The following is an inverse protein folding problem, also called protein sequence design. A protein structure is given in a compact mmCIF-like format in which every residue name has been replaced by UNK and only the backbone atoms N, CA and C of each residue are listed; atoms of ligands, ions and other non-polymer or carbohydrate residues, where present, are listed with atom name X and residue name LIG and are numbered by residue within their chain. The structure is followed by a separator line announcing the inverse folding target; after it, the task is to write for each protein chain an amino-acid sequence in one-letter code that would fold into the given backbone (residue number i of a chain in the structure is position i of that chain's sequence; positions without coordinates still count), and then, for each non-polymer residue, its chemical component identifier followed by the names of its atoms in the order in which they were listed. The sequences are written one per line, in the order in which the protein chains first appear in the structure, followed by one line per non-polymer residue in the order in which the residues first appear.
data_IF_762538172658
#
_entry.id   IF_762538172658
#
_cell.length_a   1.000
_cell.length_b   1.000
_cell.length_c   1.000
_cell.angle_alpha   90.00
_cell.angle_beta   90.00
_cell.angle_gamma   90.00
#
_symmetry.space_group_name_H-M   'P 1'
#
loop_
_entity.id
_entity.type
_entity.pdbx_description
1 polymer ?
#
# COMPACT_ATOMS: atom_id res chain seq x y z
N UNK A 1 -80.12 4.44 -2.48
CA UNK A 1 -79.37 3.35 -2.08
C UNK A 1 -77.97 3.41 -2.37
N UNK A 2 -77.12 3.96 -1.87
CA UNK A 2 -77.40 4.05 0.06
C UNK A 2 -77.29 2.03 -0.04
N UNK A 3 -75.75 1.52 0.84
CA UNK A 3 -75.29 2.16 1.59
C UNK A 3 -73.59 1.87 1.55
N UNK A 4 -72.72 2.57 1.48
CA UNK A 4 -72.06 3.43 2.74
C UNK A 4 -71.37 1.82 3.71
N UNK A 5 -70.05 2.30 3.25
CA UNK A 5 -69.19 2.75 4.70
C UNK A 5 -67.93 3.37 4.57
N UNK A 6 -67.72 4.26 4.96
CA UNK A 6 -66.16 5.31 4.71
C UNK A 6 -66.44 5.54 6.25
N UNK A 7 -65.07 5.48 6.89
CA UNK A 7 -64.29 6.02 8.01
C UNK A 7 -63.24 6.36 8.15
N UNK A 8 -62.71 7.92 8.29
CA UNK A 8 -61.63 8.34 8.50
C UNK A 8 -61.28 8.50 9.79
N UNK A 9 -60.44 8.47 10.64
CA UNK A 9 -59.67 9.18 11.83
C UNK A 9 -58.41 8.79 11.67
N UNK A 10 -57.72 10.12 11.61
CA UNK A 10 -57.05 10.57 12.33
C UNK A 10 -56.33 10.70 13.60
N UNK A 11 -55.19 11.13 14.55
CA UNK A 11 -54.23 10.70 15.39
C UNK A 11 -52.94 10.98 15.25
N UNK A 12 -52.22 12.04 15.18
CA UNK A 12 -50.87 12.54 15.33
C UNK A 12 -50.14 12.39 16.29
N UNK A 13 -48.59 13.06 16.08
CA UNK A 13 -47.23 13.06 17.20
C UNK A 13 -47.60 11.81 17.95
N UNK A 14 -46.20 11.23 18.00
CA UNK A 14 -44.83 11.43 18.80
C UNK A 14 -43.59 11.30 18.20
N UNK A 15 -42.43 12.26 18.56
CA UNK A 15 -41.09 11.42 17.97
C UNK A 15 -40.60 11.50 19.61
N UNK A 16 -39.96 10.31 20.12
CA UNK A 16 -39.10 10.69 21.29
C UNK A 16 -37.89 11.00 21.50
N UNK A 17 -37.92 12.66 21.32
CA UNK A 17 -36.65 13.01 22.02
C UNK A 17 -36.90 13.45 23.66
N UNK A 18 -35.99 13.01 24.20
CA UNK A 18 -35.46 13.21 25.38
C UNK A 18 -33.93 13.54 25.58
N UNK A 19 -32.57 14.25 25.63
CA UNK A 19 -32.45 15.14 26.67
C UNK A 19 -32.22 15.23 27.82
N UNK A 20 -31.09 15.90 28.38
CA UNK A 20 -30.49 16.42 29.33
C UNK A 20 -30.96 16.84 30.14
N UNK A 21 -30.51 16.71 31.54
CA UNK A 21 -30.02 17.80 32.61
C UNK A 21 -30.25 16.97 33.87
N UNK A 22 -28.92 16.95 34.56
CA UNK A 22 -28.22 17.94 36.08
C UNK A 22 -29.33 17.53 37.05
N UNK A 23 -29.18 17.00 38.27
CA UNK A 23 -28.77 17.61 40.03
C UNK A 23 -28.74 16.81 40.76
N UNK A 24 -27.12 17.10 41.34
CA UNK A 24 -27.04 16.96 42.80
C UNK A 24 -27.79 16.29 43.99
N UNK A 25 -27.46 15.12 44.73
CA UNK A 25 -26.71 15.73 45.67
C UNK A 25 -27.02 15.09 47.07
N UNK A 26 -25.58 14.59 47.98
CA UNK A 26 -25.77 14.54 49.52
C UNK A 26 -26.42 13.63 50.12
N UNK A 27 -25.46 12.79 51.23
CA UNK A 27 -25.60 12.59 52.33
C UNK A 27 -25.07 10.72 52.53
N UNK A 28 -24.17 10.18 53.32
CA UNK A 28 -23.16 11.16 53.92
C UNK A 28 -22.02 9.72 55.11
N UNK A 29 -21.02 10.17 55.35
CA UNK A 29 -19.88 10.72 55.67
C UNK A 29 -18.42 10.09 55.58
N UNK A 30 -17.49 10.85 55.99
CA UNK A 30 -16.84 11.68 55.42
C UNK A 30 -15.19 11.95 56.04
N UNK A 31 -14.53 13.77 55.73
CA UNK A 31 -12.94 13.94 55.69
C UNK A 31 -12.00 12.62 55.27
N UNK A 32 -11.27 13.72 54.72
CA UNK A 32 -10.57 15.14 54.63
C UNK A 32 -10.70 15.14 53.08
N UNK A 33 -10.58 16.38 51.82
CA UNK A 33 -10.74 17.59 52.08
C UNK A 33 -8.75 17.99 51.83
N UNK A 34 -8.57 18.59 51.51
CA UNK A 34 -8.94 20.04 49.94
C UNK A 34 -8.42 20.18 48.72
N UNK A 35 -8.48 20.99 48.38
CA UNK A 35 -7.68 21.09 46.76
C UNK A 35 -7.08 22.49 47.15
N UNK A 36 -6.13 22.79 46.09
CA UNK A 36 -6.88 23.69 44.91
C UNK A 36 -5.17 23.19 43.25
N UNK A 37 -6.11 23.77 42.11
CA UNK A 37 -4.98 24.16 40.81
C UNK A 37 -4.31 25.17 40.61
N UNK A 38 -4.11 25.23 39.55
CA UNK A 38 -1.98 25.18 38.48
C UNK A 38 -1.92 26.50 38.65
N UNK A 39 -0.53 26.71 38.54
CA UNK A 39 -0.08 27.56 37.55
C UNK A 39 1.88 27.52 37.47
N UNK A 40 2.42 27.65 36.12
CA UNK A 40 3.72 27.73 36.04
C UNK A 40 4.35 28.45 36.80
N UNK A 41 5.57 28.02 36.75
CA UNK A 41 6.87 29.55 36.79
C UNK A 41 8.43 28.82 37.19
N UNK A 42 8.82 29.09 36.28
CA UNK A 42 10.31 28.60 35.96
C UNK A 42 11.72 28.71 37.38
N UNK A 43 11.71 27.88 38.01
CA UNK A 43 13.55 28.25 38.75
C UNK A 43 14.05 27.79 38.08
N UNK A 44 15.40 27.88 37.24
CA UNK A 44 16.54 27.83 37.28
C UNK A 44 17.10 28.48 38.35
N UNK A 45 17.43 28.07 39.55
CA UNK A 45 17.88 29.52 40.98
C UNK A 45 18.91 28.20 41.98
N UNK A 46 19.53 27.46 40.98
CA UNK A 46 20.52 26.36 42.39
C UNK A 46 21.94 27.00 41.68
N UNK A 47 22.29 28.35 41.77
CA UNK A 47 23.90 29.01 41.94
C UNK A 47 23.29 30.66 42.21
N UNK A 48 23.00 31.21 41.89
CA UNK A 48 22.99 33.09 41.93
C UNK A 48 22.46 33.19 43.77
N UNK A 49 22.11 32.43 44.70
CA UNK A 49 22.28 32.58 45.78
C UNK A 49 23.37 32.72 46.81
N UNK A 50 24.55 32.31 46.32
CA UNK A 50 25.73 32.38 47.07
C UNK A 50 26.34 33.94 46.92
N UNK A 51 26.53 33.67 45.67
CA UNK A 51 26.83 35.47 45.35
C UNK A 51 26.34 36.24 46.14
N UNK A 52 25.06 36.29 46.22
CA UNK A 52 24.03 37.40 46.29
C UNK A 52 24.02 37.50 48.23
N UNK A 53 24.27 36.64 48.69
CA UNK A 53 24.25 36.06 50.28
C UNK A 53 25.86 36.41 50.77
N UNK A 54 26.70 36.32 50.08
CA UNK A 54 28.11 36.54 50.02
C UNK A 54 27.86 38.26 50.27
N UNK A 55 27.71 39.08 48.82
CA UNK A 55 27.44 40.24 49.23
C UNK A 55 26.89 41.01 50.29
N UNK A 56 25.59 40.49 50.84
CA UNK A 56 24.51 40.63 52.04
C UNK A 56 25.48 40.34 53.11
N UNK A 57 26.02 39.07 53.22
CA UNK A 57 27.25 39.16 54.47
C UNK A 57 28.33 40.01 54.28
N UNK A 58 28.81 40.10 53.36
CA UNK A 58 29.95 41.41 53.13
C UNK A 58 29.54 43.18 53.52
N UNK A 59 28.38 43.33 53.49
CA UNK A 59 27.86 44.69 53.42
C UNK A 59 27.65 44.69 55.50
N UNK A 60 27.38 43.11 56.06
CA UNK A 60 26.95 43.36 57.23
C UNK A 60 28.17 43.44 58.18
N UNK A 61 28.80 42.10 57.55
CA UNK A 61 30.31 42.52 57.49
C UNK A 61 30.83 44.22 58.03
N UNK A 62 30.91 44.99 56.64
CA UNK A 62 31.26 46.22 56.81
C UNK A 62 30.67 47.36 57.81
N UNK A 63 29.60 47.16 58.04
CA UNK A 63 29.32 47.90 59.16
C UNK A 63 29.44 48.06 60.43
N UNK A 64 30.36 46.83 61.04
CA UNK A 64 30.23 46.05 62.29
C UNK A 64 31.70 45.75 62.00
N UNK A 65 32.83 45.99 61.54
CA UNK A 65 34.08 46.07 62.21
C UNK A 65 34.76 47.17 62.75
N UNK A 66 35.72 46.80 63.95
CA UNK A 66 36.74 47.33 64.49
C UNK A 66 37.88 47.79 63.81
N UNK A 67 38.50 49.46 63.50
CA UNK A 67 39.22 49.55 62.78
C UNK A 67 40.92 48.89 62.58
N UNK A 68 41.09 48.08 64.04
CA UNK A 68 42.22 47.75 64.08
C UNK A 68 42.82 46.45 63.74
N UNK A 69 42.41 45.90 63.09
CA UNK A 69 42.68 44.33 61.98
C UNK A 69 42.35 43.85 60.94
N UNK A 70 43.10 44.52 60.25
CA UNK A 70 42.14 44.55 58.77
C UNK A 70 43.00 43.16 57.81
N UNK A 71 44.13 42.90 58.13
CA UNK A 71 44.81 41.83 57.49
C UNK A 71 43.87 40.44 57.16
N UNK A 72 43.18 39.98 57.88
CA UNK A 72 41.94 38.52 57.64
C UNK A 72 41.59 38.76 56.88
N UNK A 73 40.22 39.65 56.83
CA UNK A 73 39.54 40.46 55.74
C UNK A 73 40.04 40.47 53.96
N UNK A 74 41.33 41.30 54.41
CA UNK A 74 42.12 41.51 53.02
C UNK A 74 42.26 40.09 52.58
N UNK A 75 42.50 39.35 53.25
CA UNK A 75 43.35 37.81 52.72
C UNK A 75 41.58 36.71 52.18
N UNK A 76 40.93 36.91 52.94
CA UNK A 76 39.65 36.06 52.59
C UNK A 76 39.23 36.95 51.53
N UNK A 77 38.67 38.29 50.92
CA UNK A 77 38.54 38.83 49.90
C UNK A 77 39.66 38.49 48.69
N UNK A 78 40.97 38.65 48.80
CA UNK A 78 41.75 37.70 47.93
C UNK A 78 41.58 36.61 47.49
N UNK A 79 41.49 35.85 48.07
CA UNK A 79 40.98 34.10 48.16
C UNK A 79 39.11 33.92 47.07
N UNK A 80 38.51 34.82 47.95
CA UNK A 80 37.08 35.34 47.36
C UNK A 80 37.18 35.41 45.75
N UNK A 81 37.92 36.58 45.61
CA UNK A 81 38.38 36.77 44.03
C UNK A 81 39.19 36.27 43.57
N UNK A 82 40.05 35.41 44.08
CA UNK A 82 40.37 34.30 43.34
C UNK A 82 39.49 33.53 42.92
N UNK A 83 38.90 32.55 43.94
CA UNK A 83 37.73 31.62 43.30
C UNK A 83 36.82 32.04 42.75
N UNK A 84 35.60 33.36 42.74
CA UNK A 84 35.69 33.84 41.45
C UNK A 84 35.91 34.15 40.36
N UNK A 85 37.30 34.30 40.07
CA UNK A 85 38.17 34.49 39.18
C UNK A 85 37.95 32.71 38.07
N UNK A 86 38.36 31.95 38.99
CA UNK A 86 38.28 30.10 39.06
C UNK A 86 37.12 30.07 37.87
N UNK A 87 35.81 30.26 38.71
CA UNK A 87 34.28 30.34 38.62
C UNK A 87 34.25 30.47 37.04
N UNK A 88 34.74 32.22 36.72
CA UNK A 88 34.21 33.19 35.44
C UNK A 88 35.14 32.43 34.52
N UNK A 89 36.47 31.41 35.18
CA UNK A 89 37.16 30.29 34.21
C UNK A 89 36.70 29.46 33.39
N UNK A 90 35.68 28.48 34.85
CA UNK A 90 35.06 27.32 34.33
C UNK A 90 33.67 27.61 33.43
N UNK A 91 33.33 28.48 34.24
CA UNK A 91 32.07 29.19 33.25
C UNK A 91 32.33 29.56 31.94
N UNK A 92 33.76 30.28 31.39
CA UNK A 92 33.98 30.42 29.86
C UNK A 92 34.49 29.07 29.26
N UNK A 93 35.33 28.07 30.15
CA UNK A 93 35.49 26.83 29.68
C UNK A 93 34.13 26.05 29.43
N UNK A 94 33.11 25.87 30.22
CA UNK A 94 32.00 24.92 29.77
C UNK A 94 31.02 26.08 28.35
N UNK A 95 31.19 27.16 28.43
CA UNK A 95 30.86 28.27 27.37
C UNK A 95 31.54 27.65 26.30
N UNK A 96 32.58 27.22 25.63
CA UNK A 96 33.43 26.92 24.61
C UNK A 96 33.26 25.31 24.37
N UNK A 97 33.47 24.59 25.54
CA UNK A 97 32.79 23.41 25.33
C UNK A 97 31.62 22.97 24.44
N UNK A 98 30.37 23.89 24.90
CA UNK A 98 29.53 24.20 24.36
C UNK A 98 29.55 24.50 23.12
N UNK A 99 30.13 25.32 22.61
CA UNK A 99 30.05 26.43 21.35
C UNK A 99 30.90 24.97 20.34
N UNK A 100 31.94 24.16 20.58
CA UNK A 100 32.57 23.53 20.20
C UNK A 100 31.43 22.13 19.34
N UNK A 101 30.83 21.74 20.58
CA UNK A 101 29.76 20.70 21.03
C UNK A 101 28.52 21.13 19.69
N UNK A 102 28.06 22.50 19.38
CA UNK A 102 26.97 23.48 18.30
C UNK A 102 27.83 23.38 17.41
N UNK A 103 29.23 23.36 17.16
CA UNK A 103 29.68 23.58 15.66
C UNK A 103 29.64 22.08 15.45
N UNK A 104 30.19 21.12 15.99
CA UNK A 104 30.14 20.01 15.65
C UNK A 104 28.71 19.31 15.03
N UNK A 105 27.45 19.79 15.74
CA UNK A 105 26.32 19.58 15.92
C UNK A 105 25.78 20.09 14.61
N UNK A 106 26.37 21.31 14.19
CA UNK A 106 25.97 21.64 12.99
C UNK A 106 26.69 21.43 11.72
N UNK A 107 28.20 20.89 11.80
CA UNK A 107 28.60 20.00 10.67
C UNK A 107 27.47 18.49 10.49
N UNK A 108 27.36 18.00 11.71
CA UNK A 108 27.00 16.41 11.35
C UNK A 108 25.84 16.62 10.90
N UNK A 109 24.70 18.02 11.23
CA UNK A 109 23.33 17.96 10.68
C UNK A 109 23.29 18.50 8.99
N UNK A 110 24.56 19.37 8.77
CA UNK A 110 25.13 19.86 7.34
C UNK A 110 24.94 18.20 6.54
N UNK A 111 26.32 17.38 6.97
CA UNK A 111 26.63 16.02 6.45
C UNK A 111 25.06 15.39 6.07
N UNK A 112 24.46 15.00 7.35
CA UNK A 112 22.94 14.29 7.41
C UNK A 112 22.33 14.77 6.06
N UNK A 113 22.50 16.13 5.75
CA UNK A 113 21.30 17.14 5.18
C UNK A 113 21.87 17.06 3.42
N UNK A 114 23.25 16.55 3.73
CA UNK A 114 23.92 16.38 1.86
C UNK A 114 23.80 14.99 1.53
N UNK A 115 23.92 13.42 2.51
CA UNK A 115 23.29 12.09 2.56
C UNK A 115 21.83 12.24 2.20
N UNK A 116 21.04 12.57 3.00
CA UNK A 116 19.86 12.78 2.60
C UNK A 116 19.09 13.12 0.63
N UNK A 117 20.25 14.23 0.64
CA UNK A 117 20.09 14.74 -0.94
C UNK A 117 20.80 14.04 -2.06
N UNK A 118 21.60 12.74 -1.43
CA UNK A 118 22.37 12.14 -2.24
C UNK A 118 21.58 11.23 -3.02
N UNK A 119 20.87 10.67 -1.49
CA UNK A 119 19.81 9.47 -1.30
C UNK A 119 18.85 10.20 -2.54
N UNK A 120 18.54 10.85 -1.95
CA UNK A 120 17.29 11.63 -2.87
C UNK A 120 17.69 11.61 -4.42
N UNK A 121 18.71 12.19 -4.58
CA UNK A 121 18.99 12.05 -6.00
C UNK A 121 19.42 10.43 -6.53
N UNK A 122 19.86 9.57 -5.81
CA UNK A 122 19.33 8.38 -6.04
C UNK A 122 18.57 7.53 -6.36
N UNK A 123 17.40 7.83 -5.15
CA UNK A 123 16.30 7.42 -5.86
C UNK A 123 15.27 8.45 -6.96
N UNK A 124 15.81 9.60 -7.41
CA UNK A 124 15.04 9.76 -8.03
C UNK A 124 15.68 9.25 -9.84
N UNK A 125 16.79 9.10 -9.75
CA UNK A 125 17.73 8.16 -10.71
C UNK A 125 17.40 6.83 -10.76
N UNK A 126 16.56 6.17 -9.85
CA UNK A 126 16.74 4.82 -9.57
C UNK A 126 14.97 5.20 -10.39
N UNK A 127 14.27 6.15 -9.97
CA UNK A 127 12.89 5.78 -10.84
C UNK A 127 13.00 6.86 -12.35
N UNK A 128 14.35 7.25 -12.12
CA UNK A 128 14.06 7.48 -13.38
C UNK A 128 14.43 6.28 -14.31
N UNK A 129 15.85 5.90 -14.21
CA UNK A 129 16.16 4.37 -14.48
C UNK A 129 15.02 2.81 -14.73
N UNK A 130 14.38 3.01 -13.80
CA UNK A 130 13.37 2.38 -14.17
C UNK A 130 11.40 2.77 -14.98
N UNK A 131 11.54 4.27 -15.09
CA UNK A 131 10.94 4.75 -16.84
C UNK A 131 11.23 4.48 -17.63
N UNK A 132 12.92 4.76 -17.53
CA UNK A 132 13.85 3.87 -18.91
C UNK A 132 13.60 2.70 -19.25
N UNK A 133 13.73 1.71 -18.49
CA UNK A 133 13.23 0.52 -18.43
C UNK A 133 11.90 0.05 -18.82
N UNK A 134 11.21 0.70 -18.52
CA UNK A 134 9.81 0.92 -18.36
C UNK A 134 9.26 1.16 -19.63
N UNK A 135 9.96 2.44 -20.04
CA UNK A 135 10.11 2.45 -21.61
C UNK A 135 11.11 2.13 -23.02
N UNK A 136 12.06 1.08 -22.33
CA UNK A 136 12.25 0.34 -22.80
C UNK A 136 11.65 -1.36 -23.14
N UNK A 137 11.22 -1.52 -21.99
CA UNK A 137 9.88 -3.01 -22.48
C UNK A 137 8.72 -2.10 -23.01
N UNK A 138 8.61 -1.20 -23.17
CA UNK A 138 7.64 -0.68 -23.71
C UNK A 138 8.04 0.59 -25.37
N UNK A 139 8.82 -0.33 -25.89
CA UNK A 139 9.30 -0.13 -27.09
C UNK A 139 7.83 -0.25 -28.34
N UNK A 140 7.14 -1.05 -27.88
CA UNK A 140 5.32 -1.36 -28.33
C UNK A 140 5.42 0.15 -27.92
N UNK A 141 5.14 1.42 -27.95
CA UNK A 141 4.50 2.66 -27.43
C UNK A 141 3.66 3.60 -28.51
N UNK A 142 3.57 2.57 -29.28
CA UNK A 142 2.68 2.87 -30.17
C UNK A 142 0.66 2.64 -30.00
N UNK A 143 0.34 1.75 -29.10
CA UNK A 143 0.00 1.61 -28.35
C UNK A 143 -1.44 2.25 -28.39
N UNK A 144 -0.91 3.87 -27.83
CA UNK A 144 -1.82 4.74 -27.35
C UNK A 144 -2.54 5.66 -28.33
N UNK A 145 -2.23 5.87 -29.34
CA UNK A 145 -3.35 6.49 -29.75
C UNK A 145 -4.06 5.72 -31.34
N UNK A 146 -5.76 5.90 -31.35
CA UNK A 146 -6.41 4.75 -32.39
C UNK A 146 -5.72 4.69 -33.92
N UNK A 147 -4.59 5.45 -34.79
CA UNK A 147 -3.92 5.30 -35.52
C UNK A 147 -3.16 3.85 -35.98
N UNK A 148 -2.36 3.29 -34.36
CA UNK A 148 -1.86 2.18 -34.69
C UNK A 148 -2.61 1.25 -34.04
N UNK A 149 -4.12 1.07 -33.81
CA UNK A 149 -4.85 0.00 -33.07
C UNK A 149 -4.55 -1.00 -34.24
N UNK A 150 -4.62 -0.66 -35.87
CA UNK A 150 -4.88 -1.66 -36.81
C UNK A 150 -3.74 -2.34 -36.79
N UNK A 151 -2.37 -2.20 -36.42
CA UNK A 151 -1.50 -2.56 -36.65
C UNK A 151 -1.01 -3.59 -35.87
N UNK A 152 -2.07 -4.25 -35.21
CA UNK A 152 -2.08 -5.50 -33.98
C UNK A 152 -2.82 -6.60 -34.77
N UNK A 153 -3.43 -6.13 -36.17
CA UNK A 153 -4.24 -7.01 -36.69
C UNK A 153 -3.38 -8.21 -36.65
N UNK A 154 -3.39 -9.60 -36.83
CA UNK A 154 -2.64 -10.76 -37.05
C UNK A 154 -1.63 -10.88 -36.05
N UNK A 155 -1.51 -9.64 -34.86
CA UNK A 155 -0.52 -10.26 -34.11
C UNK A 155 -0.82 -10.73 -33.02
N UNK A 156 0.10 -11.61 -32.18
CA UNK A 156 -0.20 -12.26 -31.38
C UNK A 156 -0.18 -11.41 -29.86
N UNK A 157 -1.89 -11.49 -29.25
CA UNK A 157 -1.96 -10.86 -28.11
C UNK A 157 -2.38 -11.60 -27.01
N UNK A 158 -1.71 -11.56 -25.53
CA UNK A 158 -2.63 -11.60 -24.78
C UNK A 158 -2.65 -10.89 -23.26
N UNK A 159 -4.02 -11.27 -22.85
CA UNK A 159 -4.83 -10.71 -21.78
C UNK A 159 -4.84 -10.91 -20.67
N UNK A 160 -4.97 -10.16 -19.23
CA UNK A 160 -5.30 -10.34 -18.13
C UNK A 160 -6.11 -11.80 -17.97
N UNK A 161 -6.66 -11.81 -18.95
CA UNK A 161 -8.74 -12.19 -18.84
C UNK A 161 -8.54 -14.09 -19.04
N UNK A 162 -7.98 -14.75 -18.72
CA UNK A 162 -7.70 -16.35 -18.55
C UNK A 162 -8.93 -16.83 -17.80
N UNK A 163 -9.51 -16.24 -17.11
CA UNK A 163 -11.22 -16.98 -16.92
C UNK A 163 -12.71 -16.54 -17.35
N UNK A 164 -13.36 -17.33 -17.08
CA UNK A 164 -14.68 -17.33 -17.22
C UNK A 164 -15.32 -17.25 -16.09
N UNK A 165 -16.41 -16.52 -15.82
CA UNK A 165 -17.38 -16.04 -14.58
C UNK A 165 -18.61 -16.71 -15.03
N UNK A 166 -19.03 -17.88 -14.15
CA UNK A 166 -20.42 -18.89 -14.31
C UNK A 166 -20.85 -17.69 -13.29
N UNK A 167 -22.23 -17.26 -13.86
CA UNK A 167 -23.33 -16.91 -12.53
C UNK A 167 -24.58 -18.05 -12.74
N UNK A 168 -24.71 -18.58 -13.80
CA UNK A 168 -25.67 -19.66 -13.98
C UNK A 168 -25.11 -20.68 -14.80
N UNK A 169 -26.07 -21.64 -14.84
CA UNK A 169 -25.71 -23.19 -15.32
C UNK A 169 -26.04 -23.21 -16.48
N UNK A 170 -25.80 -22.81 -17.49
CA UNK A 170 -26.52 -22.47 -18.57
C UNK A 170 -25.06 -22.83 -19.67
N UNK A 171 -25.38 -23.68 -21.01
CA UNK A 171 -24.34 -23.88 -21.80
C UNK A 171 -23.59 -22.30 -22.54
N UNK A 172 -22.54 -22.80 -22.78
CA UNK A 172 -21.28 -21.34 -23.09
C UNK A 172 -20.18 -21.97 -24.00
N UNK A 173 -19.53 -21.00 -24.66
CA UNK A 173 -18.70 -20.78 -25.83
C UNK A 173 -17.53 -20.48 -25.33
N UNK A 174 -16.93 -20.96 -25.80
CA UNK A 174 -14.99 -19.94 -25.39
C UNK A 174 -14.52 -20.45 -26.64
N UNK A 175 -12.99 -19.33 -27.13
CA UNK A 175 -12.49 -20.13 -27.83
C UNK A 175 -11.14 -20.07 -26.63
N UNK A 176 -10.19 -20.98 -27.89
CA UNK A 176 -8.47 -20.55 -27.63
C UNK A 176 -8.04 -21.13 -28.83
N UNK A 177 -6.79 -20.49 -28.89
CA UNK A 177 -5.35 -20.31 -29.99
C UNK A 177 -4.82 -21.54 -30.10
N UNK A 178 -4.24 -22.08 -30.80
CA UNK A 178 -3.23 -23.37 -30.91
C UNK A 178 -2.75 -23.08 -32.15
N UNK A 179 -1.15 -22.31 -31.40
CA UNK A 179 -0.02 -21.63 -32.44
C UNK A 179 0.22 -23.28 -33.45
N UNK A 180 0.22 -24.22 -33.09
CA UNK A 180 0.70 -25.47 -34.39
C UNK A 180 -1.13 -26.17 -34.35
N UNK A 181 -0.98 -27.36 -35.27
CA UNK A 181 -1.86 -27.95 -35.70
C UNK A 181 -1.82 -28.83 -34.21
N UNK A 182 -2.97 -29.62 -33.34
CA UNK A 182 -3.33 -30.26 -32.59
C UNK A 182 -2.88 -31.87 -33.04
N UNK A 183 -2.06 -32.39 -32.54
CA UNK A 183 -1.57 -33.97 -32.79
C UNK A 183 -2.02 -34.70 -31.95
N UNK A 184 -2.96 -35.61 -32.40
CA UNK A 184 -3.61 -36.31 -31.06
C UNK A 184 -2.66 -37.58 -31.07
N UNK A 185 -1.44 -38.15 -31.79
CA UNK A 185 -0.60 -39.09 -31.42
C UNK A 185 -0.12 -38.47 -30.76
N UNK A 186 0.70 -37.51 -30.27
CA UNK A 186 1.44 -36.88 -29.23
C UNK A 186 1.22 -36.77 -27.45
N UNK A 187 1.25 -37.52 -26.74
CA UNK A 187 0.32 -37.42 -25.69
C UNK A 187 -1.06 -37.90 -24.93
N UNK A 188 -1.54 -36.69 -24.63
CA UNK A 188 -3.52 -36.92 -24.32
C UNK A 188 -3.12 -35.03 -24.51
N UNK A 189 -3.54 -34.66 -25.54
CA UNK A 189 -3.93 -33.22 -25.90
C UNK A 189 -5.59 -33.02 -25.49
N UNK A 190 -5.30 -32.22 -24.07
CA UNK A 190 -6.92 -31.55 -23.90
C UNK A 190 -7.03 -29.87 -23.69
N UNK A 191 -8.03 -29.72 -22.83
CA UNK A 191 -8.43 -28.60 -22.26
C UNK A 191 -8.76 -28.97 -20.71
N UNK A 192 -8.29 -28.25 -19.63
CA UNK A 192 -8.69 -28.39 -18.47
C UNK A 192 -9.11 -27.07 -17.78
N UNK A 193 -10.63 -26.99 -16.92
CA UNK A 193 -11.04 -25.78 -16.35
C UNK A 193 -11.05 -26.29 -15.11
N UNK A 194 -10.21 -24.61 -14.32
CA UNK A 194 -9.88 -24.63 -13.20
C UNK A 194 -10.28 -23.89 -12.56
N UNK A 195 -11.33 -24.35 -11.06
CA UNK A 195 -11.03 -23.04 -10.17
C UNK A 195 -9.77 -23.52 -9.29
N UNK A 196 -9.59 -21.69 -8.77
CA UNK A 196 -8.60 -21.47 -8.18
C UNK A 196 -9.59 -20.87 -6.99
N UNK A 197 -8.71 -21.47 -5.22
CA UNK A 197 -9.38 -20.93 -4.14
C UNK A 197 -7.74 -20.64 -3.58
N UNK A 198 -8.21 -19.49 -3.20
CA UNK A 198 -7.01 -18.24 -2.67
C UNK A 198 -6.89 -18.82 -1.19
N UNK A 199 -6.38 -19.08 -0.30
CA UNK A 199 -6.38 -19.39 1.58
C UNK A 199 -5.56 -18.46 1.83
N UNK A 200 -5.45 -17.61 2.76
CA UNK A 200 -4.50 -17.01 4.07
C UNK A 200 -4.46 -17.71 4.98
N UNK A 201 -2.78 -18.36 5.33
CA UNK A 201 -2.37 -18.96 6.46
C UNK A 201 -2.55 -17.80 7.27
N UNK A 202 -2.27 -19.04 8.93
CA UNK A 202 -2.16 -18.45 10.15
C UNK A 202 -0.84 -17.18 10.05
N UNK A 203 0.16 -18.06 9.32
CA UNK A 203 1.39 -16.69 9.29
C UNK A 203 1.39 -15.51 7.98
N UNK A 204 -0.40 -15.29 7.70
CA UNK A 204 -0.32 -14.10 6.72
C UNK A 204 -0.43 -14.53 5.47
N UNK A 205 0.38 -15.77 4.60
CA UNK A 205 1.20 -15.88 3.66
C UNK A 205 -0.31 -16.52 2.60
N UNK A 206 -0.61 -15.77 1.70
CA UNK A 206 -1.63 -16.50 0.26
C UNK A 206 -0.88 -18.19 0.05
N UNK A 207 -2.11 -19.02 0.04
CA UNK A 207 -1.87 -20.29 -0.80
C UNK A 207 -2.82 -20.65 -1.86
N UNK A 208 -2.63 -20.39 -3.23
CA UNK A 208 -3.85 -20.74 -3.99
C UNK A 208 -3.59 -22.43 -4.46
N UNK A 209 -5.08 -23.25 -3.93
CA UNK A 209 -5.26 -24.03 -4.42
C UNK A 209 -6.22 -24.42 -5.86
N UNK A 210 -5.73 -24.92 -6.82
CA UNK A 210 -5.89 -25.15 -8.49
C UNK A 210 -6.87 -26.51 -7.90
N UNK A 211 -7.66 -26.50 -8.74
CA UNK A 211 -8.65 -27.85 -9.21
C UNK A 211 -8.96 -27.74 -10.45
N UNK A 212 -8.70 -29.08 -10.50
CA UNK A 212 -9.55 -29.49 -12.35
C UNK A 212 -10.58 -29.56 -12.19
N UNK A 213 -11.78 -29.33 -12.71
CA UNK A 213 -13.00 -29.43 -12.36
C UNK A 213 -13.44 -30.25 -13.86
N UNK A 214 -13.17 -29.73 -14.77
CA UNK A 214 -13.61 -30.46 -16.23
C UNK A 214 -12.31 -30.37 -16.95
N UNK A 215 -12.12 -31.52 -17.91
CA UNK A 215 -11.57 -32.00 -18.91
C UNK A 215 -12.20 -32.28 -20.04
N UNK A 216 -11.37 -31.65 -20.90
CA UNK A 216 -12.22 -31.64 -22.21
C UNK A 216 -11.14 -32.53 -23.63
N UNK A 217 -11.25 -33.16 -24.39
CA UNK A 217 -10.23 -34.27 -25.02
C UNK A 217 -10.54 -33.52 -26.15
N UNK A 218 -9.17 -33.52 -26.58
CA UNK A 218 -9.01 -32.47 -28.35
C UNK A 218 -8.36 -33.47 -29.11
N UNK A 219 -8.80 -34.72 -28.78
CA UNK A 219 -8.76 -35.84 -30.16
C UNK A 219 -9.77 -35.99 -31.59
N UNK A 220 -10.64 -35.07 -30.90
CA UNK A 220 -11.80 -34.64 -32.21
C UNK A 220 -11.99 -33.34 -32.95
N UNK A 221 -10.47 -32.81 -32.61
CA UNK A 221 -9.80 -31.69 -32.96
C UNK A 221 -8.41 -31.92 -33.82
N UNK A 222 -8.12 -33.18 -33.89
CA UNK A 222 -6.80 -33.44 -34.56
C UNK A 222 -6.49 -32.92 -36.01
N UNK A 223 -5.43 -32.14 -36.09
CA UNK A 223 -5.11 -31.42 -37.12
C UNK A 223 -5.39 -29.84 -37.56
N UNK A 224 -6.45 -29.83 -36.28
CA UNK A 224 -7.08 -27.99 -36.26
C UNK A 224 -5.89 -27.28 -35.73
N UNK A 225 -5.78 -26.03 -36.04
CA UNK A 225 -5.07 -24.87 -34.99
C UNK A 225 -5.82 -23.67 -35.31
N UNK A 226 -5.03 -22.55 -34.72
CA UNK A 226 -5.57 -21.19 -34.95
C UNK A 226 -6.72 -21.61 -33.84
N UNK A 227 -7.89 -20.44 -34.19
CA UNK A 227 -8.77 -20.16 -33.41
C UNK A 227 -10.04 -21.34 -33.48
N UNK A 228 -10.04 -21.85 -32.80
CA UNK A 228 -11.36 -23.19 -32.31
C UNK A 228 -12.13 -22.66 -31.13
N UNK A 229 -13.36 -22.88 -31.22
CA UNK A 229 -14.52 -22.51 -30.12
C UNK A 229 -15.01 -23.64 -29.98
N UNK A 230 -15.39 -24.06 -28.87
CA UNK A 230 -15.62 -25.39 -28.06
C UNK A 230 -17.32 -24.49 -27.17
N UNK A 231 -17.58 -25.75 -26.52
CA UNK A 231 -18.52 -25.52 -25.57
C UNK A 231 -18.58 -26.17 -24.44
N UNK A 232 -18.96 -25.24 -23.21
CA UNK A 232 -19.36 -26.28 -21.95
C UNK A 232 -20.49 -26.17 -21.43
N UNK A 233 -20.93 -27.38 -20.91
CA UNK A 233 -22.33 -27.36 -20.65
C UNK A 233 -22.56 -26.76 -18.93
N UNK A 234 -21.58 -25.87 -18.17
CA UNK A 234 -21.09 -26.27 -16.83
C UNK A 234 -20.39 -27.15 -16.21
N UNK A 235 -20.69 -28.45 -16.49
CA UNK A 235 -20.65 -29.81 -16.21
C UNK A 235 -19.38 -30.14 -15.65
N UNK A 236 -18.96 -30.71 -14.41
CA UNK A 236 -17.35 -31.05 -14.00
C UNK A 236 -17.56 -32.83 -14.66
N UNK A 237 -16.49 -32.96 -14.24
CA UNK A 237 -16.07 -34.46 -14.94
C UNK A 237 -17.00 -35.69 -14.13
N UNK A 238 -17.56 -35.39 -13.51
CA UNK A 238 -18.92 -36.08 -12.43
C UNK A 238 -20.11 -35.92 -13.18
N UNK A 239 -20.65 -34.97 -13.64
CA UNK A 239 -22.01 -34.61 -14.55
C UNK A 239 -22.21 -33.91 -13.72
N UNK A 240 -21.95 -33.36 -12.67
CA UNK A 240 -22.49 -32.82 -11.51
C UNK A 240 -22.71 -30.96 -12.10
N UNK A 241 -23.03 -30.23 -12.03
CA UNK A 241 -22.62 -29.07 -12.14
C UNK A 241 -22.05 -28.14 -11.72
N UNK A 242 -21.18 -27.17 -11.94
CA UNK A 242 -20.64 -26.42 -10.79
C UNK A 242 -21.07 -25.17 -10.39
N UNK A 243 -20.38 -24.57 -9.39
CA UNK A 243 -20.47 -23.11 -8.43
C UNK A 243 -20.26 -22.07 -9.33
N UNK A 244 -21.59 -21.01 -9.38
CA UNK A 244 -21.08 -19.70 -9.41
C UNK A 244 -20.07 -19.06 -9.16
N UNK A 245 -19.03 -18.22 -9.51
CA UNK A 245 -17.61 -17.86 -9.70
C UNK A 245 -16.73 -18.04 -10.96
N UNK A 246 -15.37 -17.66 -10.68
CA UNK A 246 -14.43 -17.74 -12.18
C UNK A 246 -13.69 -19.22 -12.01
N UNK A 247 -13.60 -19.57 -13.48
CA UNK A 247 -12.81 -20.43 -13.73
C UNK A 247 -11.68 -20.42 -15.34
N UNK A 248 -10.53 -20.27 -14.70
CA UNK A 248 -9.53 -20.63 -15.45
C UNK A 248 -9.09 -21.55 -17.14
N UNK A 249 -9.40 -21.27 -17.72
CA UNK A 249 -9.70 -22.15 -18.84
C UNK A 249 -8.33 -22.32 -19.50
N UNK A 250 -7.36 -23.71 -19.87
CA UNK A 250 -6.33 -23.74 -20.31
C UNK A 250 -6.07 -25.36 -21.10
N UNK A 251 -5.29 -25.24 -22.12
CA UNK A 251 -5.19 -26.63 -22.86
C UNK A 251 -3.79 -26.75 -23.17
N UNK A 252 -3.34 -28.51 -23.24
CA UNK A 252 -2.25 -29.11 -23.22
C UNK A 252 -2.53 -29.47 -24.65
N UNK A 253 -1.02 -29.74 -25.32
CA UNK A 253 -1.20 -30.57 -26.35
C UNK A 253 0.10 -30.46 -26.84
N UNK A 254 -0.05 -31.48 -28.08
CA UNK A 254 1.74 -31.91 -28.81
C UNK A 254 2.77 -31.89 -27.77
N UNK A 255 2.76 -33.20 -26.82
CA UNK A 255 4.09 -33.44 -26.13
C UNK A 255 5.23 -33.78 -27.04
N UNK A 256 5.71 -32.80 -26.32
CA UNK A 256 7.36 -33.44 -27.40
C UNK A 256 8.17 -34.38 -26.39
N UNK A 257 8.54 -35.31 -27.25
CA UNK A 257 8.79 -36.45 -26.57
C UNK A 257 10.40 -36.27 -26.51
N UNK A 258 11.28 -35.06 -26.12
CA UNK A 258 12.58 -35.13 -25.94
C UNK A 258 12.81 -33.95 -24.72
N UNK A 259 11.55 -33.07 -24.68
CA UNK A 259 11.57 -32.36 -23.68
C UNK A 259 10.80 -32.92 -22.19
N UNK A 260 9.76 -33.33 -22.69
CA UNK A 260 8.36 -34.16 -22.18
C UNK A 260 7.49 -33.19 -21.02
N UNK A 261 7.63 -32.14 -22.24
CA UNK A 261 6.73 -30.71 -22.33
C UNK A 261 5.48 -30.28 -23.16
N UNK A 262 4.48 -30.45 -22.68
CA UNK A 262 3.22 -29.93 -24.41
C UNK A 262 3.59 -28.54 -24.28
N UNK A 263 3.30 -28.23 -25.39
CA UNK A 263 2.80 -26.97 -25.95
C UNK A 263 1.27 -26.51 -25.19
N UNK A 264 1.70 -25.18 -24.83
CA UNK A 264 0.12 -24.97 -23.78
C UNK A 264 -0.53 -23.73 -24.41
N UNK A 265 -1.71 -23.24 -24.29
CA UNK A 265 -2.64 -22.38 -24.59
C UNK A 265 -3.61 -21.55 -23.74
N UNK A 266 -4.18 -20.56 -23.47
CA UNK A 266 -5.23 -20.10 -22.17
C UNK A 266 -6.24 -19.44 -22.76
N UNK A 267 -7.27 -19.21 -22.41
CA UNK A 267 -7.87 -18.41 -22.75
C UNK A 267 -7.77 -16.77 -22.72
N UNK A 268 -7.87 -16.03 -23.48
CA UNK A 268 -7.64 -14.71 -23.39
C UNK A 268 -6.17 -14.64 -24.36
N UNK A 269 -5.71 -15.59 -24.52
CA UNK A 269 -4.47 -15.49 -25.91
C UNK A 269 -4.82 -16.13 -27.13
N UNK A 270 -4.66 -15.19 -27.87
CA UNK A 270 -4.38 -15.52 -29.03
C UNK A 270 -4.08 -14.76 -30.63
N UNK A 271 -4.32 -14.48 -31.94
CA UNK A 271 -4.25 -13.88 -33.28
C UNK A 271 -4.92 -12.54 -33.05
N UNK A 272 -4.89 -11.94 -33.26
CA UNK A 272 -6.16 -10.50 -33.37
C UNK A 272 -6.62 -10.88 -34.73
N UNK A 273 -8.03 -11.15 -34.76
CA UNK A 273 -8.84 -10.74 -35.79
C UNK A 273 -9.25 -9.63 -36.45
N UNK A 274 -9.24 -8.90 -35.25
CA UNK A 274 -9.92 -7.15 -36.20
C UNK A 274 -10.17 -5.97 -34.45
N UNK A 275 -9.83 -4.86 -35.31
CA UNK A 275 -9.98 -4.58 -33.90
C UNK A 275 -11.36 -3.07 -34.56
N UNK A 276 -11.99 -2.90 -33.45
CA UNK A 276 -13.16 -2.82 -33.25
C UNK A 276 -13.52 -1.44 -33.02
N UNK A 277 -13.74 -0.02 -33.10
CA UNK A 277 -14.13 1.06 -32.79
C UNK A 277 -15.29 1.50 -32.01
N UNK A 278 -15.83 1.73 -30.88
CA UNK A 278 -16.81 2.02 -30.00
C UNK A 278 -16.92 3.27 -29.35
N UNK A 279 -17.35 4.44 -29.51
CA UNK A 279 -17.54 5.74 -29.10
C UNK A 279 -15.64 6.70 -29.04
N UNK A 280 -14.75 5.90 -30.04
CA UNK A 280 -13.56 5.88 -29.97
C UNK A 280 -12.57 5.06 -29.01
N UNK A 281 -13.01 4.83 -28.78
CA UNK A 281 -12.15 3.32 -27.66
C UNK A 281 -12.35 1.98 -28.53
N UNK A 282 -10.97 1.95 -29.12
CA UNK A 282 -10.52 0.21 -29.70
C UNK A 282 -10.57 -0.89 -28.94
N UNK A 283 -11.02 -1.44 -29.63
CA UNK A 283 -11.35 -3.42 -29.14
C UNK A 283 -10.78 -3.99 -30.00
N UNK A 284 -10.11 -5.56 -29.61
CA UNK A 284 -9.65 -6.23 -30.47
C UNK A 284 -10.71 -7.57 -29.97
N UNK A 285 -10.78 -8.10 -30.71
CA UNK A 285 -11.67 -9.38 -30.89
C UNK A 285 -10.82 -10.66 -31.44
N UNK A 286 -10.97 -11.42 -30.25
CA UNK A 286 -9.93 -12.80 -29.76
C UNK A 286 -11.03 -14.04 -30.20
N UNK A 287 -11.40 -14.57 -30.82
CA UNK A 287 -11.83 -15.84 -30.83
C UNK A 287 -13.32 -14.98 -30.45
N UNK A 288 -14.04 -15.94 -29.44
CA UNK A 288 -15.42 -15.15 -29.07
C UNK A 288 -15.25 -13.75 -27.92
N UNK A 289 -14.53 -13.15 -27.91
CA UNK A 289 -13.81 -12.25 -26.95
C UNK A 289 -13.61 -10.91 -27.44
N UNK A 290 -14.20 -9.69 -26.70
CA UNK A 290 -14.61 -8.72 -27.61
C UNK A 290 -14.35 -7.90 -26.33
N UNK A 291 -12.77 -7.43 -26.14
CA UNK A 291 -12.26 -6.76 -25.34
C UNK A 291 -11.57 -5.55 -25.56
N UNK A 292 -11.30 -4.57 -24.15
CA UNK A 292 -10.90 -3.20 -25.01
C UNK A 292 -8.94 -3.33 -24.89
N UNK A 293 -8.55 -2.66 -25.96
CA UNK A 293 -6.92 -2.89 -26.26
C UNK A 293 -6.40 -2.56 -24.56
N UNK A 294 -6.57 -1.94 -24.04
CA UNK A 294 -6.11 -1.36 -22.63
C UNK A 294 -6.20 -2.88 -21.58
N UNK A 295 -6.83 -4.20 -22.33
CA UNK A 295 -6.77 -5.53 -21.43
C UNK A 295 -5.71 -6.50 -22.46
N UNK A 296 -5.26 -5.87 -23.02
CA UNK A 296 -4.17 -6.54 -23.74
C UNK A 296 -2.97 -6.52 -23.23
N UNK A 297 -1.92 -7.13 -22.69
CA UNK A 297 -0.59 -6.51 -21.86
C UNK A 297 0.74 -6.81 -22.78
N UNK A 298 0.66 -7.68 -24.26
CA UNK A 298 1.51 -7.64 -24.81
C UNK A 298 0.56 -8.07 -26.53
N UNK A 299 1.74 -7.31 -27.23
CA UNK A 299 1.40 -8.14 -28.65
C UNK A 299 2.63 -8.37 -29.78
N UNK A 300 2.69 -9.50 -29.63
CA UNK A 300 4.34 -10.52 -29.96
C UNK A 300 3.95 -10.38 -31.89
N UNK A 301 4.87 -10.71 -32.54
CA UNK A 301 4.84 -10.96 -34.14
C UNK A 301 4.71 -12.62 -34.08
N UNK A 302 3.67 -12.94 -34.94
CA UNK A 302 3.76 -14.44 -35.34
C UNK A 302 4.67 -14.80 -35.35
N UNK A 303 5.39 -15.82 -34.48
CA UNK A 303 6.63 -16.73 -35.29
C UNK A 303 6.32 -17.97 -35.86
#
# INVERSE_FOLDING_TARGET
MSVTSTSTLDGSYNQATSTSSTTNNATTRGALDDNPIPTTETETGGNSLSNEAFMRLFLEQLKNQDPTAPMETQEILTQTAQLTQVEAQEKMKTAMEKMTSAMESMQATNEKTIEAQEKMVESQQKILDSFGALVDNIQDTNILSGYNSVSVIGKMAETGLDTITIEKNEKMEFSLYFDEAIDASKGNPKISIITSKVSTGEDGKESTEKTIVKEIDLSSYDGQKGWITFEWDTKDNSGGYVKAGDYTISAEYNLDSTTNKYLETTHGRGEVQSVIFDQGIPYVKLGEMVVPITYVYSFESKS
#
